data_IF_902504039309
#
_entry.id   IF_902504039309
#
_cell.length_a   1.000
_cell.length_b   1.000
_cell.length_c   1.000
_cell.angle_alpha   90.00
_cell.angle_beta   90.00
_cell.angle_gamma   90.00
#
_symmetry.space_group_name_H-M   'P 1'
#
loop_
_entity.id
_entity.type
_entity.pdbx_description
1 polymer ?
#
# COMPACT_ATOMS: atom_id res chain seq x y z
N UNK A 1 -15.60 -1.23 -7.76
CA UNK A 1 -16.56 -1.59 -7.82
C UNK A 1 -17.55 -0.61 -7.02
N UNK A 2 -17.47 -0.28 -6.01
CA UNK A 2 -17.62 0.40 -4.91
C UNK A 2 -18.02 1.60 -5.15
N UNK A 3 -16.40 2.42 -5.41
CA UNK A 3 -17.54 3.87 -6.03
C UNK A 3 -17.96 4.06 -7.34
N UNK A 4 -18.17 2.80 -8.30
CA UNK A 4 -19.28 2.76 -9.18
C UNK A 4 -20.78 2.77 -8.93
N UNK A 5 -20.62 1.40 -7.63
CA UNK A 5 -22.13 1.01 -6.61
C UNK A 5 -22.34 2.76 -6.20
N UNK A 6 -21.72 3.25 -5.22
CA UNK A 6 -21.64 4.49 -4.30
C UNK A 6 -22.27 5.70 -5.68
N UNK A 7 -21.82 6.12 -7.04
CA UNK A 7 -22.09 6.93 -7.91
C UNK A 7 -23.65 6.46 -8.59
N UNK A 8 -24.00 5.66 -8.80
CA UNK A 8 -25.45 4.13 -9.09
C UNK A 8 -26.38 5.08 -7.98
N UNK A 9 -26.07 5.07 -6.63
CA UNK A 9 -27.08 4.82 -5.64
C UNK A 9 -27.43 6.57 -5.65
N UNK A 10 -26.29 7.38 -5.59
CA UNK A 10 -26.07 8.76 -5.28
C UNK A 10 -27.12 9.44 -6.52
N UNK A 11 -27.16 8.63 -7.66
CA UNK A 11 -27.98 9.50 -9.15
C UNK A 11 -29.69 8.70 -8.76
N UNK A 12 -29.62 7.31 -8.31
CA UNK A 12 -31.03 7.02 -7.80
C UNK A 12 -31.66 8.01 -6.99
N UNK A 13 -31.20 8.42 -5.76
CA UNK A 13 -32.02 9.03 -5.01
C UNK A 13 -31.91 10.27 -5.48
N UNK A 14 -31.08 11.40 -6.43
CA UNK A 14 -31.16 12.09 -7.19
C UNK A 14 -32.60 12.27 -8.11
N UNK A 15 -32.73 11.36 -8.47
CA UNK A 15 -34.31 11.11 -9.74
C UNK A 15 -35.18 11.05 -8.76
N UNK A 16 -35.12 10.13 -7.84
CA UNK A 16 -35.68 9.86 -6.91
C UNK A 16 -36.45 11.15 -6.22
N UNK A 17 -35.50 11.84 -5.70
CA UNK A 17 -36.15 13.18 -5.09
C UNK A 17 -36.13 14.47 -6.05
N UNK A 18 -36.24 14.55 -7.47
CA UNK A 18 -36.54 15.51 -8.36
C UNK A 18 -37.82 14.93 -8.28
N UNK A 19 -38.25 13.83 -7.99
CA UNK A 19 -39.95 12.91 -8.70
C UNK A 19 -40.89 13.38 -7.61
N UNK A 20 -40.13 13.58 -6.06
CA UNK A 20 -40.88 13.76 -5.03
C UNK A 20 -41.29 15.29 -5.23
N UNK A 21 -40.48 16.13 -5.81
CA UNK A 21 -40.19 17.54 -5.70
C UNK A 21 -41.23 17.84 -6.67
N UNK A 22 -41.33 17.29 -8.04
CA UNK A 22 -42.48 17.40 -8.58
C UNK A 22 -43.92 17.21 -7.91
N UNK A 23 -44.12 16.17 -7.26
CA UNK A 23 -45.72 15.61 -6.91
C UNK A 23 -45.62 16.57 -5.86
N UNK A 24 -44.90 17.16 -4.94
CA UNK A 24 -44.90 18.15 -4.09
C UNK A 24 -45.63 19.57 -4.47
N UNK A 25 -45.05 19.66 -5.63
CA UNK A 25 -45.63 20.85 -6.68
C UNK A 25 -46.75 20.93 -7.36
N UNK A 26 -47.15 19.62 -7.55
CA UNK A 26 -48.60 19.18 -8.42
C UNK A 26 -49.67 18.75 -7.24
N UNK A 27 -49.34 18.76 -6.20
CA UNK A 27 -50.34 18.43 -5.05
C UNK A 27 -51.27 19.23 -4.73
N UNK A 28 -51.25 20.59 -4.58
CA UNK A 28 -51.66 21.61 -4.15
C UNK A 28 -52.35 21.99 -5.44
N UNK A 29 -51.89 21.84 -6.51
CA UNK A 29 -52.88 21.77 -8.15
C UNK A 29 -53.97 21.05 -8.24
N UNK A 30 -53.73 19.94 -8.31
CA UNK A 30 -54.73 19.02 -7.76
C UNK A 30 -55.86 19.08 -6.60
N UNK A 31 -55.86 19.50 -5.70
CA UNK A 31 -56.25 19.92 -4.81
C UNK A 31 -57.20 21.01 -5.07
N UNK A 32 -56.54 22.10 -5.64
CA UNK A 32 -57.38 23.36 -6.00
C UNK A 32 -58.66 23.00 -7.37
N UNK A 33 -58.20 21.86 -8.23
CA UNK A 33 -58.47 21.71 -9.62
C UNK A 33 -60.05 21.19 -8.79
N UNK A 34 -59.73 20.24 -8.06
CA UNK A 34 -60.84 19.31 -7.08
C UNK A 34 -61.95 19.98 -6.71
N UNK A 35 -61.32 20.97 -6.17
CA UNK A 35 -62.55 22.11 -5.48
C UNK A 35 -63.11 22.89 -6.60
N UNK A 36 -62.49 23.07 -7.83
CA UNK A 36 -63.48 23.77 -8.43
C UNK A 36 -64.52 23.43 -9.71
N UNK A 37 -63.60 21.45 -9.62
CA UNK A 37 -64.69 21.16 -10.01
C UNK A 37 -66.01 20.18 -9.41
N UNK A 38 -65.61 19.81 -8.24
CA UNK A 38 -66.75 20.29 -7.12
C UNK A 38 -67.76 21.18 -6.83
N UNK A 39 -67.02 22.46 -7.09
CA UNK A 39 -67.86 23.73 -7.09
C UNK A 39 -69.23 24.17 -7.87
N UNK A 40 -68.27 23.72 -9.36
CA UNK A 40 -68.82 23.40 -10.37
C UNK A 40 -70.08 22.11 -10.89
N UNK A 41 -70.31 21.08 -9.91
CA UNK A 41 -71.26 20.39 -9.50
C UNK A 41 -70.55 19.31 -10.37
N UNK A 42 -69.45 19.05 -11.12
CA UNK A 42 -68.73 18.00 -11.76
C UNK A 42 -68.45 16.51 -10.73
N UNK A 43 -68.65 16.02 -10.34
CA UNK A 43 -68.15 14.85 -8.97
C UNK A 43 -67.39 13.62 -9.64
N UNK A 44 -67.69 13.75 -11.10
CA UNK A 44 -66.98 13.01 -12.00
C UNK A 44 -65.44 13.15 -11.92
N UNK A 45 -65.07 14.33 -12.54
CA UNK A 45 -63.73 14.68 -12.54
C UNK A 45 -63.21 15.30 -11.62
N UNK A 46 -63.98 15.58 -10.55
CA UNK A 46 -63.45 15.62 -9.07
C UNK A 46 -62.76 14.36 -8.42
N UNK A 47 -64.26 13.49 -8.69
CA UNK A 47 -63.38 11.87 -8.48
C UNK A 47 -62.31 11.57 -9.02
N UNK A 48 -62.06 11.70 -10.11
CA UNK A 48 -61.21 11.06 -11.43
C UNK A 48 -59.34 12.39 -10.62
N UNK A 49 -59.62 13.37 -10.30
CA UNK A 49 -58.46 14.31 -9.99
C UNK A 49 -57.71 13.99 -8.56
N UNK A 50 -59.39 13.33 -7.42
CA UNK A 50 -59.17 13.00 -6.16
C UNK A 50 -58.43 11.59 -6.55
N UNK A 51 -58.55 10.49 -7.15
CA UNK A 51 -57.96 9.10 -7.97
C UNK A 51 -56.68 9.69 -8.24
N UNK A 52 -56.06 10.49 -8.79
CA UNK A 52 -54.91 11.19 -9.38
C UNK A 52 -53.97 11.70 -8.20
N UNK A 53 -54.40 12.31 -7.41
CA UNK A 53 -53.61 13.13 -5.99
C UNK A 53 -53.37 11.52 -4.82
N UNK A 54 -54.41 10.81 -5.53
CA UNK A 54 -54.08 9.91 -4.24
C UNK A 54 -52.94 8.66 -4.89
N UNK A 55 -53.08 8.40 -6.05
CA UNK A 55 -52.28 7.90 -6.90
C UNK A 55 -50.42 8.78 -6.94
N UNK A 56 -50.34 9.55 -6.78
CA UNK A 56 -49.53 10.48 -6.56
C UNK A 56 -48.86 10.82 -5.06
N UNK A 57 -49.53 10.63 -3.97
CA UNK A 57 -49.36 10.39 -3.05
C UNK A 57 -48.81 9.17 -2.62
N UNK A 58 -49.52 7.91 -2.95
CA UNK A 58 -48.83 6.79 -3.03
C UNK A 58 -47.74 6.71 -3.42
N UNK A 59 -47.26 6.87 -4.92
CA UNK A 59 -46.07 7.06 -5.34
C UNK A 59 -44.82 8.14 -4.81
N UNK A 60 -45.13 8.88 -4.18
CA UNK A 60 -44.39 9.91 -3.21
C UNK A 60 -43.77 8.93 -1.95
N UNK A 61 -44.73 8.08 -1.46
CA UNK A 61 -44.45 7.56 0.02
C UNK A 61 -43.85 6.02 -0.57
N UNK A 62 -43.82 5.93 -1.93
CA UNK A 62 -42.69 4.65 -2.15
C UNK A 62 -41.82 4.99 -2.60
N UNK A 63 -41.20 6.35 -2.88
CA UNK A 63 -40.26 6.84 -3.62
C UNK A 63 -39.65 7.54 -2.60
N UNK A 64 -40.42 7.63 -1.48
CA UNK A 64 -39.37 8.52 0.08
C UNK A 64 -39.00 6.98 0.55
N UNK A 65 -39.15 5.21 0.50
CA UNK A 65 -38.91 4.56 1.12
C UNK A 65 -37.68 4.10 0.53
N UNK A 66 -37.65 3.93 -0.96
CA UNK A 66 -36.60 3.96 -1.83
C UNK A 66 -35.28 4.48 -1.49
N UNK A 67 -35.59 5.72 -1.11
CA UNK A 67 -34.44 7.11 -0.86
C UNK A 67 -34.38 6.63 0.58
N UNK A 68 -34.60 6.44 1.50
CA UNK A 68 -34.55 5.81 2.82
C UNK A 68 -33.41 4.36 2.53
N UNK A 69 -33.79 3.28 1.84
CA UNK A 69 -33.52 2.64 1.92
C UNK A 69 -32.21 2.85 0.81
N UNK A 70 -32.14 3.03 -0.21
CA UNK A 70 -30.77 3.70 -0.68
C UNK A 70 -29.88 4.23 0.08
N UNK A 71 -29.97 5.37 1.11
CA UNK A 71 -29.35 5.97 1.71
C UNK A 71 -28.94 5.11 3.44
N UNK A 72 -29.22 3.96 3.74
CA UNK A 72 -28.93 2.76 4.08
C UNK A 72 -27.88 2.16 3.58
N UNK A 73 -28.50 1.58 2.12
CA UNK A 73 -27.10 0.94 1.32
C UNK A 73 -25.80 1.76 1.07
N UNK A 74 -25.95 3.30 0.68
CA UNK A 74 -24.98 4.35 0.56
C UNK A 74 -23.86 4.36 1.54
N UNK A 75 -24.57 4.31 2.66
CA UNK A 75 -24.21 4.22 4.36
C UNK A 75 -22.61 3.20 4.14
N UNK A 76 -23.34 1.84 4.16
CA UNK A 76 -22.67 0.53 3.88
C UNK A 76 -21.46 0.89 2.93
N UNK A 77 -21.62 1.24 2.04
CA UNK A 77 -20.68 0.70 0.80
C UNK A 77 -19.74 2.27 1.21
N UNK A 78 -20.51 3.28 1.85
CA UNK A 78 -19.11 4.25 2.21
C UNK A 78 -18.16 3.35 3.40
N UNK A 79 -18.41 2.92 4.90
CA UNK A 79 -17.81 2.52 5.47
C UNK A 79 -17.22 0.99 4.66
N UNK A 80 -17.70 0.74 3.89
CA UNK A 80 -16.77 -0.38 3.40
C UNK A 80 -15.65 0.39 2.53
N UNK A 81 -15.86 1.21 1.73
CA UNK A 81 -14.53 1.87 1.35
C UNK A 81 -13.90 2.85 2.27
N UNK A 82 -14.28 3.42 3.31
CA UNK A 82 -13.16 3.58 4.44
C UNK A 82 -12.33 2.77 4.95
N UNK A 83 -13.06 1.39 4.96
CA UNK A 83 -11.99 0.35 5.47
C UNK A 83 -10.68 -0.01 4.88
N UNK A 84 -11.87 -0.36 3.35
CA UNK A 84 -10.40 -1.03 2.61
C UNK A 84 -9.50 0.43 2.05
N UNK A 85 -9.97 1.26 2.43
CA UNK A 85 -8.86 2.02 2.34
C UNK A 85 -7.78 2.35 3.38
N UNK A 86 -8.33 1.87 4.43
CA UNK A 86 -7.58 2.36 5.47
C UNK A 86 -6.47 0.96 6.10
N UNK A 87 -7.45 -0.48 5.08
CA UNK A 87 -6.20 -1.40 5.34
C UNK A 87 -5.82 -1.61 4.03
N UNK A 88 -5.92 -0.70 3.11
CA UNK A 88 -4.72 -0.73 2.10
C UNK A 88 -3.41 0.10 2.54
N UNK A 89 -3.41 1.44 3.00
CA UNK A 89 -2.85 2.07 3.81
C UNK A 89 -1.73 1.45 4.81
N UNK A 90 -2.47 0.63 5.86
CA UNK A 90 -1.51 -0.20 6.66
C UNK A 90 -0.58 -1.27 6.10
N UNK A 91 -0.99 -1.60 4.86
CA UNK A 91 -0.73 -2.66 4.09
C UNK A 91 1.05 -1.75 2.92
N UNK A 92 0.27 -1.02 2.78
CA UNK A 92 1.65 -0.02 2.05
C UNK A 92 2.34 0.50 3.01
N UNK A 93 2.20 0.93 4.14
CA UNK A 93 3.00 1.09 5.02
C UNK A 93 4.17 0.33 5.39
N UNK A 94 3.84 -0.97 5.69
CA UNK A 94 4.28 -2.19 5.79
C UNK A 94 4.83 -2.70 4.83
N UNK A 95 4.94 -2.71 3.86
CA UNK A 95 5.54 -2.95 2.27
C UNK A 95 6.80 -2.15 2.48
N UNK A 96 6.33 -0.80 2.24
CA UNK A 96 7.71 0.03 2.81
C UNK A 96 8.64 -0.03 3.87
N UNK A 97 8.01 -0.36 5.31
CA UNK A 97 9.24 -0.93 5.75
C UNK A 97 10.09 -1.83 5.63
N UNK A 98 8.66 -2.93 5.02
CA UNK A 98 9.82 -4.05 4.94
C UNK A 98 10.72 -4.23 3.51
N UNK A 99 10.52 -3.13 2.47
CA UNK A 99 11.14 -3.04 1.72
C UNK A 99 12.77 -2.12 1.61
N UNK A 100 12.78 -1.45 2.93
CA UNK A 100 13.82 -0.63 3.91
C UNK A 100 14.63 -2.19 4.60
N UNK A 101 13.82 -2.57 4.95
CA UNK A 101 14.57 -4.01 5.72
C UNK A 101 15.09 -4.66 4.55
N UNK A 102 14.70 -5.43 3.85
CA UNK A 102 15.52 -5.96 2.77
C UNK A 102 16.48 -5.39 2.16
N UNK A 103 16.23 -4.22 1.46
CA UNK A 103 17.37 -2.98 1.05
C UNK A 103 18.89 -2.71 2.11
N UNK A 104 18.25 -2.48 3.12
CA UNK A 104 19.54 -3.04 3.99
C UNK A 104 20.14 -4.25 4.56
N UNK A 105 19.07 -4.95 4.17
CA UNK A 105 19.62 -6.65 4.27
C UNK A 105 20.88 -7.03 3.16
N UNK A 106 20.11 -6.47 1.85
CA UNK A 106 21.18 -6.57 0.77
C UNK A 106 22.50 -5.78 0.73
N UNK A 107 22.44 -4.14 0.90
CA UNK A 107 23.24 -3.54 1.44
C UNK A 107 24.93 -4.43 2.26
N UNK A 108 24.09 -4.79 3.35
CA UNK A 108 25.28 -5.57 4.09
C UNK A 108 25.61 -6.62 3.47
N UNK A 109 24.83 -7.41 3.01
CA UNK A 109 25.31 -8.67 1.83
C UNK A 109 26.55 -8.48 0.76
N UNK A 110 26.04 -7.22 0.36
CA UNK A 110 26.94 -6.56 -0.70
C UNK A 110 28.49 -6.15 -0.06
N UNK A 111 28.63 -5.80 1.01
CA UNK A 111 29.55 -5.31 1.02
C UNK A 111 30.26 -6.33 1.75
N UNK A 112 29.65 -7.75 2.74
CA UNK A 112 30.49 -8.78 2.62
C UNK A 112 30.99 -9.36 1.36
N UNK A 113 30.15 -9.55 0.31
CA UNK A 113 30.88 -9.77 -0.90
C UNK A 113 31.85 -9.27 -1.29
N UNK A 114 32.01 -8.02 -1.13
CA UNK A 114 33.16 -6.85 -1.65
C UNK A 114 33.96 -7.41 -0.50
N UNK A 115 33.94 -7.27 0.51
CA UNK A 115 35.02 -7.64 1.49
C UNK A 115 35.77 -9.08 1.14
N UNK A 116 35.24 -10.17 1.23
CA UNK A 116 35.35 -11.21 0.93
C UNK A 116 36.28 -11.39 -0.55
N UNK A 117 35.69 -10.78 -1.66
CA UNK A 117 36.34 -10.71 -3.17
C UNK A 117 37.59 -9.99 -2.97
N UNK A 118 37.98 -9.04 -1.89
CA UNK A 118 38.87 -8.33 -1.60
C UNK A 118 39.86 -9.39 -0.87
N UNK A 119 39.57 -9.96 0.26
CA UNK A 119 40.25 -11.18 0.88
C UNK A 119 41.03 -12.61 -0.10
N UNK A 120 40.46 -12.84 -0.69
CA UNK A 120 40.49 -14.22 -1.89
C UNK A 120 41.58 -12.86 -3.01
N UNK A 121 41.13 -11.81 -3.15
CA UNK A 121 42.12 -11.30 -4.24
C UNK A 121 43.80 -11.10 -3.51
N UNK A 122 43.81 -10.62 -2.36
CA UNK A 122 44.92 -11.01 -1.48
C UNK A 122 45.69 -12.12 -1.85
N UNK A 123 44.79 -13.21 -1.45
CA UNK A 123 45.42 -14.32 -2.03
C UNK A 123 45.83 -14.41 -2.86
N UNK A 124 45.23 -14.54 -4.26
CA UNK A 124 45.57 -14.59 -5.74
C UNK A 124 46.75 -13.69 -5.91
N UNK A 125 46.73 -12.68 -5.39
CA UNK A 125 48.25 -12.12 -5.53
C UNK A 125 49.52 -12.40 -4.84
N UNK A 126 49.21 -12.90 -3.07
CA UNK A 126 50.48 -13.67 -2.84
C UNK A 126 51.15 -15.19 -3.83
N UNK A 127 49.84 -15.69 -4.64
CA UNK A 127 50.12 -16.90 -5.29
C UNK A 127 50.52 -16.75 -6.78
N UNK A 128 50.74 -14.90 -7.41
CA UNK A 128 51.14 -15.11 -8.32
C UNK A 128 50.13 -14.70 -9.33
N UNK A 129 48.91 -15.18 -9.16
CA UNK A 129 47.97 -15.31 -10.17
C UNK A 129 47.09 -14.08 -10.32
N UNK A 130 47.13 -13.01 -11.15
CA UNK A 130 47.08 -11.65 -12.06
C UNK A 130 45.48 -11.84 -12.35
N UNK A 131 45.55 -12.62 -13.17
CA UNK A 131 43.96 -12.79 -14.11
C UNK A 131 42.60 -12.91 -12.93
N UNK A 132 43.53 -13.78 -11.86
CA UNK A 132 42.23 -14.21 -10.93
C UNK A 132 42.18 -12.62 -10.21
N UNK A 133 43.55 -12.23 -9.31
CA UNK A 133 43.16 -11.46 -8.69
C UNK A 133 42.56 -9.79 -9.25
N UNK A 134 42.59 -9.30 -11.07
CA UNK A 134 41.77 -8.89 -11.70
C UNK A 134 40.26 -8.91 -11.36
N UNK A 135 40.25 -10.30 -11.61
CA UNK A 135 38.61 -11.01 -12.03
C UNK A 135 38.03 -10.14 -10.47
N UNK A 136 38.78 -10.63 -8.92
CA UNK A 136 38.03 -10.47 -8.01
C UNK A 136 38.41 -8.84 -7.59
N UNK A 137 38.75 -8.20 -7.88
CA UNK A 137 38.83 -6.63 -7.68
C UNK A 137 37.40 -6.02 -8.48
N UNK A 138 37.60 -6.67 -9.76
CA UNK A 138 36.05 -6.05 -10.66
C UNK A 138 35.08 -6.50 -9.62
N UNK A 139 34.86 -7.89 -9.29
CA UNK A 139 33.80 -8.24 -8.16
C UNK A 139 33.40 -7.98 -7.03
N UNK A 140 34.71 -6.77 -6.48
CA UNK A 140 34.45 -6.70 -5.13
C UNK A 140 33.88 -4.79 -5.65
N UNK A 141 34.35 -4.04 -6.52
CA UNK A 141 33.74 -2.62 -7.27
C UNK A 141 32.53 -2.56 -7.74
N UNK A 142 32.66 -3.75 -8.56
CA UNK A 142 30.66 -4.56 -9.06
C UNK A 142 29.68 -4.30 -7.56
N UNK A 143 30.30 -5.10 -6.26
CA UNK A 143 29.39 -5.37 -5.29
C UNK A 143 29.49 -4.12 -4.85
N UNK A 144 30.64 -3.51 -4.11
CA UNK A 144 30.53 -2.07 -3.20
C UNK A 144 30.01 -1.08 -3.99
N UNK A 145 29.58 -0.91 -5.85
CA UNK A 145 29.21 -0.08 -6.61
C UNK A 145 27.50 -0.10 -6.26
N UNK A 146 27.02 -1.32 -6.50
CA UNK A 146 25.49 -1.94 -6.16
C UNK A 146 25.07 -1.13 -5.02
N UNK A 147 25.95 -1.62 -3.74
CA UNK A 147 25.68 -1.61 -2.12
C UNK A 147 25.42 -0.04 -1.84
N UNK A 148 26.49 0.87 -2.99
CA UNK A 148 26.22 2.41 -2.65
C UNK A 148 25.61 2.86 -2.89
N UNK A 149 24.96 2.64 -4.45
CA UNK A 149 23.62 3.16 -5.12
C UNK A 149 22.40 2.86 -4.48
N UNK A 150 22.19 1.39 -3.36
CA UNK A 150 21.14 1.12 -3.02
C UNK A 150 20.79 2.16 -1.72
N UNK A 151 21.96 2.07 -0.74
CA UNK A 151 22.78 3.22 0.16
C UNK A 151 21.60 4.56 -0.07
N UNK A 152 22.02 5.08 -1.48
CA UNK A 152 21.26 6.60 -1.98
C UNK A 152 20.22 6.08 -1.94
N UNK A 153 18.96 5.01 -2.68
CA UNK A 153 17.94 4.99 -2.90
C UNK A 153 17.04 4.89 -1.83
N UNK A 154 17.50 4.40 -0.89
CA UNK A 154 16.90 4.66 0.25
C UNK A 154 17.51 5.55 1.48
N UNK A 155 18.56 6.46 1.30
CA UNK A 155 19.23 7.19 2.49
C UNK A 155 19.32 6.86 3.42
N UNK A 156 20.02 5.45 3.77
CA UNK A 156 20.88 4.67 4.78
C UNK A 156 22.06 5.72 5.80
N UNK A 157 21.85 6.15 6.29
CA UNK A 157 22.86 6.66 6.75
C UNK A 157 23.09 6.56 8.39
N UNK A 158 24.94 6.29 8.63
CA UNK A 158 25.75 6.63 9.48
C UNK A 158 25.50 5.57 10.52
N UNK A 159 25.05 4.95 10.95
CA UNK A 159 24.45 4.25 12.50
C UNK A 159 24.22 2.56 11.96
N UNK A 160 23.59 2.05 10.76
CA UNK A 160 23.32 1.42 10.31
C UNK A 160 24.07 0.18 9.66
N UNK A 161 24.87 0.73 9.46
CA UNK A 161 26.07 0.57 8.58
C UNK A 161 27.87 0.19 9.41
N UNK A 162 27.81 1.43 10.56
CA UNK A 162 29.16 1.28 11.01
C UNK A 162 28.89 0.10 12.12
N UNK A 163 27.69 -0.39 12.30
CA UNK A 163 27.97 -1.19 13.13
C UNK A 163 28.36 -2.93 12.91
N UNK A 164 28.67 -2.70 11.56
CA UNK A 164 29.02 -4.14 10.85
C UNK A 164 30.60 -4.24 10.72
N UNK A 165 31.03 -3.09 10.43
CA UNK A 165 32.70 -2.82 9.57
C UNK A 165 33.24 -3.04 11.08
N UNK A 166 32.89 -3.02 12.23
CA UNK A 166 33.36 -2.96 13.30
C UNK A 166 33.51 -4.29 14.12
N UNK A 167 32.55 -5.52 13.25
CA UNK A 167 32.71 -6.95 13.60
C UNK A 167 33.07 -7.59 12.89
N UNK A 168 33.21 -7.56 12.23
CA UNK A 168 34.04 -8.30 10.61
C UNK A 168 35.56 -8.61 10.92
N UNK A 169 35.51 -9.71 11.50
CA UNK A 169 36.87 -10.10 12.00
C UNK A 169 37.13 -10.96 10.78
N UNK A 170 38.28 -11.14 9.98
CA UNK A 170 38.61 -11.76 8.51
C UNK A 170 39.14 -13.13 9.15
N UNK A 171 38.62 -13.99 8.80
CA UNK A 171 38.73 -15.43 8.38
C UNK A 171 40.61 -15.24 8.58
N UNK A 172 41.11 -14.60 7.71
CA UNK A 172 42.59 -14.54 7.67
C UNK A 172 43.29 -14.16 8.65
N UNK A 173 42.91 -13.19 9.39
CA UNK A 173 43.35 -12.87 11.00
C UNK A 173 43.17 -13.92 11.80
N UNK A 174 42.25 -15.04 11.65
CA UNK A 174 41.93 -16.01 12.95
C UNK A 174 42.37 -17.01 12.17
N UNK A 175 43.13 -17.42 11.19
CA UNK A 175 43.90 -18.54 10.58
C UNK A 175 45.38 -18.17 10.61
N UNK A 176 45.82 -16.92 10.57
CA UNK A 176 47.06 -15.91 10.79
C UNK A 176 47.40 -16.01 12.61
N UNK A 177 46.45 -15.62 13.28
CA UNK A 177 46.94 -15.74 14.50
C UNK A 177 46.66 -17.25 15.14
N UNK A 178 45.95 -18.36 14.41
CA UNK A 178 46.20 -19.52 14.81
C UNK A 178 47.35 -20.41 14.24
N UNK A 179 48.00 -19.67 13.31
CA UNK A 179 49.08 -20.19 12.13
C UNK A 179 50.52 -19.44 13.01
N UNK A 180 50.28 -18.55 14.03
CA UNK A 180 51.00 -17.61 14.60
C UNK A 180 51.51 -18.68 15.76
N UNK A 181 50.18 -19.34 16.76
CA UNK A 181 50.69 -19.62 17.51
C UNK A 181 50.95 -21.50 17.54
N UNK A 182 50.35 -21.95 16.12
CA UNK A 182 50.95 -22.98 16.00
C UNK A 182 52.89 -23.07 15.66
N UNK A 183 53.00 -22.18 14.84
CA UNK A 183 54.08 -22.05 14.58
C UNK A 183 55.19 -21.67 16.08
N UNK A 184 54.26 -20.95 16.85
CA UNK A 184 55.66 -20.38 18.35
C UNK A 184 55.52 -22.65 19.11
N UNK A 185 54.86 -23.00 18.67
CA UNK A 185 54.69 -24.15 19.58
C UNK A 185 55.80 -24.96 18.56
N UNK A 186 55.63 -24.69 17.16
CA UNK A 186 56.42 -26.05 16.61
C UNK A 186 58.46 -25.39 16.94
N UNK A 187 58.26 -23.86 17.06
CA UNK A 187 59.29 -23.33 17.34
C UNK A 187 60.07 -24.03 18.59
N UNK A 188 58.97 -23.72 19.77
CA UNK A 188 59.46 -24.38 21.28
C UNK A 188 59.54 -25.43 21.41
N UNK A 189 59.18 -26.89 20.68
CA UNK A 189 59.68 -27.89 20.45
C UNK A 189 60.85 -27.97 19.44
N UNK A 190 61.22 -27.19 18.90
CA UNK A 190 62.77 -27.62 18.41
C UNK A 190 63.86 -26.86 18.73
N UNK A 191 63.66 -25.65 19.70
CA UNK A 191 64.48 -25.61 20.71
C UNK A 191 64.99 -25.96 22.19
N UNK A 192 63.77 -27.32 21.87
CA UNK A 192 64.32 -28.10 23.08
C UNK A 192 65.01 -29.44 22.66
N UNK A 193 65.22 -29.90 21.42
CA UNK A 193 66.51 -31.13 21.20
C UNK A 193 67.65 -30.04 20.95
#
# INVERSE_FOLDING_TARGET
ELSSKRATIQQEVASSKLRINFINRRGPELEAEKKVAAAARNFKEAGRIAAESKALSLEKENLQKKIDDAALELKEAEEEIEQTTRKLRETEETVLCKEKEAALARCKRLRLVAAEAMAERYSALEMGDLDEAGSLLSEAEDADSEASKLQLSYNFEGEEFEKLDKKLISVEVITKLSGEQLAKVAASHLSAM
#
